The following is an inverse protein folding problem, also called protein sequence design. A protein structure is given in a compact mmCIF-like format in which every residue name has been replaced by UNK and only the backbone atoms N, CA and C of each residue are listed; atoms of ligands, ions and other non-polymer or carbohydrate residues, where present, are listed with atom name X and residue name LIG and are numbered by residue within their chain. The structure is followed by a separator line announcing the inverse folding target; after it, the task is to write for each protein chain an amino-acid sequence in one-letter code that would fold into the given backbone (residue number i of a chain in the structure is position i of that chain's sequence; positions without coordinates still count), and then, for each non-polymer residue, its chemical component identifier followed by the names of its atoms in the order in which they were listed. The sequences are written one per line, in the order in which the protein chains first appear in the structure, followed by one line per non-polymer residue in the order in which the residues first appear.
data_IF_865115943761
#
_entry.id   IF_865115943761
#
_cell.length_a   1.000
_cell.length_b   1.000
_cell.length_c   1.000
_cell.angle_alpha   90.00
_cell.angle_beta   90.00
_cell.angle_gamma   90.00
#
_symmetry.space_group_name_H-M   'P 1'
#
loop_
_entity.id
_entity.type
_entity.pdbx_description
1 polymer ?
#
# COMPACT_ATOMS: atom_id res chain seq x y z
N UNK A 1 -24.75 15.53 -16.32
CA UNK A 1 -24.68 14.95 -15.35
C UNK A 1 -23.72 14.07 -15.04
N UNK A 2 -22.44 14.14 -16.00
CA UNK A 2 -21.66 12.83 -15.76
C UNK A 2 -21.49 12.44 -14.31
N UNK A 3 -21.70 10.88 -14.30
CA UNK A 3 -21.38 10.92 -12.68
C UNK A 3 -19.78 10.27 -12.74
N UNK A 4 -19.21 11.51 -11.92
CA UNK A 4 -18.11 11.99 -11.28
C UNK A 4 -17.82 10.47 -9.69
N UNK A 5 -18.16 9.65 -10.20
CA UNK A 5 -17.70 8.60 -9.39
C UNK A 5 -16.11 8.71 -9.11
N UNK A 6 -15.64 9.87 -8.62
CA UNK A 6 -14.16 9.54 -8.44
C UNK A 6 -13.73 8.33 -7.02
N UNK A 7 -13.39 7.12 -8.28
CA UNK A 7 -13.09 5.84 -7.32
C UNK A 7 -12.29 6.80 -5.92
N UNK A 8 -12.16 6.56 -4.93
CA UNK A 8 -11.79 7.77 -4.12
C UNK A 8 -10.23 7.10 -3.76
N UNK A 9 -9.35 8.20 -3.59
CA UNK A 9 -8.22 8.35 -3.80
C UNK A 9 -7.67 7.19 -2.76
N UNK A 10 -7.62 6.27 -4.25
CA UNK A 10 -7.57 4.51 -4.23
C UNK A 10 -5.98 4.75 -3.66
N UNK A 11 -5.97 4.38 -2.30
CA UNK A 11 -5.20 3.91 -1.60
C UNK A 11 -4.52 2.95 -2.22
N UNK A 12 -3.11 2.80 -2.86
CA UNK A 12 -2.31 2.34 -3.76
C UNK A 12 -1.82 1.32 -2.90
N UNK A 13 -1.98 0.12 -2.96
CA UNK A 13 -1.83 -0.94 -2.10
C UNK A 13 -0.32 -1.07 -2.02
N UNK A 14 1.00 -1.12 -1.54
CA UNK A 14 2.54 -1.07 -1.16
C UNK A 14 2.42 -2.26 -2.67
N UNK A 15 3.06 -1.63 -3.83
CA UNK A 15 3.28 -2.62 -4.35
C UNK A 15 4.27 -3.62 -4.51
N UNK A 16 4.78 -3.49 -3.37
CA UNK A 16 6.16 -4.64 -3.12
C UNK A 16 5.30 -5.61 -2.48
N UNK A 17 4.44 -5.38 -1.56
CA UNK A 17 3.39 -6.77 -0.90
C UNK A 17 1.90 -6.35 -1.05
N UNK A 18 1.74 -5.93 -1.92
CA UNK A 18 -0.13 -6.07 -2.40
C UNK A 18 -0.62 -5.59 -1.47
N UNK A 19 -0.56 -4.89 -0.36
CA UNK A 19 -1.31 -4.30 1.06
C UNK A 19 -0.78 -5.22 1.95
N UNK A 20 -0.13 -6.22 2.16
CA UNK A 20 -0.29 -6.71 3.19
C UNK A 20 0.65 -6.35 4.04
N UNK A 21 1.58 -5.41 4.03
CA UNK A 21 2.65 -5.06 4.92
C UNK A 21 3.88 -5.58 4.96
N UNK A 22 3.56 -6.98 4.33
CA UNK A 22 4.99 -8.08 4.62
C UNK A 22 4.63 -9.36 4.31
N UNK A 23 5.55 -10.53 4.42
CA UNK A 23 5.12 -11.53 4.34
C UNK A 23 5.51 -12.88 5.52
N UNK A 24 5.02 -13.40 5.60
CA UNK A 24 5.24 -14.87 6.31
C UNK A 24 6.51 -15.46 6.17
N UNK A 25 7.68 -15.16 6.87
CA UNK A 25 8.94 -15.45 6.65
C UNK A 25 9.56 -16.73 7.34
N UNK A 26 11.11 -17.69 7.49
CA UNK A 26 11.23 -18.59 7.74
C UNK A 26 11.59 -18.86 9.16
N UNK A 27 11.55 -17.34 9.99
CA UNK A 27 11.86 -16.86 11.17
C UNK A 27 11.08 -16.11 11.68
N UNK A 28 10.23 -15.88 11.65
CA UNK A 28 8.88 -15.21 11.33
C UNK A 28 8.08 -14.13 10.56
N UNK A 29 7.31 -13.08 10.85
CA UNK A 29 6.98 -12.12 10.19
C UNK A 29 8.06 -11.23 9.32
N UNK A 30 7.98 -11.11 7.87
CA UNK A 30 9.05 -10.02 7.19
C UNK A 30 8.19 -9.10 7.05
N UNK A 31 8.90 -7.93 7.32
CA UNK A 31 8.14 -6.53 7.53
C UNK A 31 8.52 -5.83 5.82
N UNK A 32 7.53 -5.64 5.33
CA UNK A 32 8.01 -4.75 4.07
C UNK A 32 8.73 -3.61 4.12
N UNK A 33 9.64 -3.38 3.57
CA UNK A 33 10.43 -2.32 4.62
C UNK A 33 10.01 -0.52 3.15
N UNK A 34 9.92 -1.20 1.86
CA UNK A 34 9.43 0.03 1.58
C UNK A 34 7.99 0.58 1.42
N UNK A 35 7.09 0.28 2.31
CA UNK A 35 5.45 0.83 3.18
C UNK A 35 5.90 0.61 4.51
N UNK A 36 7.16 0.36 4.97
CA UNK A 36 7.41 -0.14 6.31
C UNK A 36 6.25 -1.05 7.30
N UNK A 37 5.89 -1.69 6.63
CA UNK A 37 4.93 -2.56 6.87
C UNK A 37 3.63 -1.90 7.11
N UNK A 38 3.18 -0.46 6.80
CA UNK A 38 1.52 0.00 6.69
C UNK A 38 0.77 -0.46 5.53
N UNK A 39 1.14 -1.54 4.43
CA UNK A 39 0.66 -2.34 3.70
C UNK A 39 0.24 -0.86 2.33
N UNK A 40 0.57 -0.23 2.47
CA UNK A 40 0.67 1.35 1.26
C UNK A 40 1.60 1.97 1.44
N UNK A 41 1.57 2.41 0.34
CA UNK A 41 3.34 3.22 0.09
C UNK A 41 2.81 4.23 0.64
N UNK A 42 3.93 4.79 1.01
CA UNK A 42 3.75 6.25 1.78
C UNK A 42 3.24 7.22 0.57
N UNK A 43 2.28 8.07 1.11
CA UNK A 43 1.60 8.87 0.39
C UNK A 43 2.72 9.96 -0.68
N UNK A 44 3.05 9.76 -1.60
CA UNK A 44 3.43 11.01 -2.83
C UNK A 44 2.33 11.66 -2.56
N UNK A 45 2.58 12.66 -1.42
CA UNK A 45 2.21 13.94 -1.24
C UNK A 45 2.67 14.87 -2.41
N UNK A 46 2.17 14.96 -3.45
CA UNK A 46 1.90 16.14 -4.64
C UNK A 46 3.14 16.87 -4.73
N UNK A 47 3.90 16.27 -5.28
CA UNK A 47 4.99 17.08 -6.12
C UNK A 47 4.57 18.22 -6.96
#
# INVERSE_FOLDING_TARGET
MENQEQPGTDAVECPMCGGTGGWPGVSGWVVCRPCNGTGTPKPEESA
#
